data_IF_113659813260
#
_entry.id   IF_113659813260
#
_cell.length_a   1.000
_cell.length_b   1.000
_cell.length_c   1.000
_cell.angle_alpha   90.00
_cell.angle_beta   90.00
_cell.angle_gamma   90.00
#
_symmetry.space_group_name_H-M   'P 1'
#
loop_
_entity.id
_entity.type
_entity.pdbx_description
1 polymer ?
#
# COMPACT_ATOMS: atom_id res chain seq x y z
N UNK A 1 10.96 9.08 -2.48
CA UNK A 1 10.71 8.62 -1.11
C UNK A 1 10.14 7.47 -0.59
N UNK A 2 10.22 6.75 0.58
CA UNK A 2 9.95 5.53 1.60
C UNK A 2 8.75 5.57 2.04
N UNK A 3 7.85 4.26 1.99
CA UNK A 3 6.48 4.65 2.95
C UNK A 3 6.71 4.60 4.19
N UNK A 4 7.76 4.35 5.14
CA UNK A 4 7.95 5.29 6.03
C UNK A 4 8.06 6.65 6.48
N UNK A 5 8.62 7.33 5.53
CA UNK A 5 9.33 8.49 5.46
C UNK A 5 7.36 9.19 5.54
N UNK A 6 7.14 9.14 4.21
CA UNK A 6 5.02 9.16 4.12
C UNK A 6 4.43 8.89 5.76
N UNK A 7 4.79 7.76 5.69
CA UNK A 7 4.16 7.18 7.06
C UNK A 7 4.47 7.60 8.89
N UNK A 8 5.24 8.58 8.79
CA UNK A 8 5.99 9.02 9.93
C UNK A 8 5.25 10.91 9.96
N UNK A 9 5.06 11.14 8.52
CA UNK A 9 4.34 12.75 8.41
C UNK A 9 2.69 12.28 8.47
N UNK A 10 2.19 11.31 7.66
CA UNK A 10 0.63 11.26 8.25
C UNK A 10 0.33 10.43 9.57
N UNK A 11 1.06 9.90 10.46
CA UNK A 11 0.87 9.89 11.28
C UNK A 11 1.08 10.78 12.80
N UNK A 12 1.43 12.14 12.35
CA UNK A 12 1.43 13.43 12.88
C UNK A 12 -0.13 14.47 12.21
N UNK A 13 -0.73 13.62 11.45
CA UNK A 13 -1.95 14.57 11.47
C UNK A 13 -2.94 14.09 12.18
N UNK A 14 -3.20 13.99 13.25
CA UNK A 14 -4.06 13.82 14.62
C UNK A 14 -4.21 15.19 15.34
N UNK A 15 -5.22 14.73 16.40
CA UNK A 15 -5.58 16.63 17.09
C UNK A 15 -4.79 16.38 17.73
N UNK A 16 -4.05 15.86 18.59
CA UNK A 16 -2.81 16.02 19.65
C UNK A 16 -1.84 16.00 19.04
N UNK A 17 -1.18 15.90 17.93
CA UNK A 17 0.21 16.17 17.00
C UNK A 17 0.27 16.89 15.59
N UNK A 18 -0.74 17.26 15.39
CA UNK A 18 -1.15 18.27 13.97
C UNK A 18 -0.46 19.71 13.85
N UNK A 19 0.32 20.20 13.94
CA UNK A 19 1.21 21.25 13.91
C UNK A 19 0.99 22.27 12.82
N UNK A 20 -0.08 22.04 11.57
CA UNK A 20 -0.71 22.77 10.80
C UNK A 20 -0.49 23.86 11.58
N UNK A 21 -0.24 25.31 10.77
CA UNK A 21 0.09 27.14 11.39
C UNK A 21 -1.30 27.56 10.62
N UNK A 22 -0.95 27.20 9.07
CA UNK A 22 -2.23 27.56 8.03
C UNK A 22 -3.02 27.33 7.34
N UNK A 23 -4.51 27.43 6.71
CA UNK A 23 -5.18 26.72 6.09
C UNK A 23 -5.50 27.62 4.95
N UNK A 24 -5.65 27.52 3.68
CA UNK A 24 -6.06 28.29 2.82
C UNK A 24 -6.96 27.49 1.76
N UNK A 25 -7.53 28.30 0.88
CA UNK A 25 -8.71 27.81 -0.13
C UNK A 25 -9.61 28.34 -0.74
N UNK A 26 -9.50 27.94 -2.48
CA UNK A 26 -10.29 28.88 -3.07
C UNK A 26 -11.09 27.50 -3.42
N UNK A 27 -12.19 28.11 -3.57
CA UNK A 27 -13.67 27.59 -4.17
C UNK A 27 -14.21 27.84 -5.50
N UNK A 28 -13.79 26.95 -6.56
CA UNK A 28 -14.42 27.37 -7.92
C UNK A 28 -15.35 26.82 -8.74
N UNK A 29 -16.10 27.83 -9.41
CA UNK A 29 -17.05 26.75 -9.88
C UNK A 29 -17.00 25.82 -11.52
N UNK A 30 -17.70 25.38 -12.18
CA UNK A 30 -17.90 24.76 -13.42
C UNK A 30 -17.51 25.72 -14.61
N UNK A 31 -17.59 27.40 -13.80
CA UNK A 31 -16.91 28.11 -15.29
C UNK A 31 -15.82 29.10 -15.12
N UNK A 32 -14.88 28.25 -13.85
CA UNK A 32 -13.48 28.48 -13.59
C UNK A 32 -13.40 30.02 -12.60
N UNK A 33 -14.86 30.31 -12.07
CA UNK A 33 -15.06 31.53 -10.98
C UNK A 33 -14.82 31.27 -9.96
N UNK A 34 -14.02 32.03 -9.30
CA UNK A 34 -12.96 31.96 -7.49
C UNK A 34 -14.97 32.56 -7.14
N UNK A 35 -15.37 31.36 -6.37
CA UNK A 35 -16.57 31.40 -5.76
C UNK A 35 -16.46 32.09 -4.41
N UNK A 36 -15.75 31.48 -3.37
CA UNK A 36 -15.11 32.02 -2.12
C UNK A 36 -14.30 31.77 -1.45
N UNK A 37 -13.12 32.60 -1.00
CA UNK A 37 -11.99 31.94 -0.33
C UNK A 37 -11.77 31.52 1.41
N UNK A 38 -10.85 30.48 1.59
CA UNK A 38 -10.92 30.65 2.95
C UNK A 38 -9.57 30.44 3.40
N UNK A 39 -9.51 31.04 4.38
CA UNK A 39 -8.12 32.25 5.25
C UNK A 39 -8.00 31.98 6.51
N UNK A 40 -7.71 31.34 7.24
CA UNK A 40 -7.85 30.65 8.62
C UNK A 40 -6.38 29.98 9.01
N UNK A 41 -6.19 30.52 10.12
CA UNK A 41 -5.20 29.77 11.34
C UNK A 41 -5.88 28.28 11.58
N UNK A 42 -5.15 27.43 11.09
CA UNK A 42 -5.81 26.11 11.32
C UNK A 42 -6.24 25.57 12.29
N UNK A 43 -5.81 26.26 13.49
CA UNK A 43 -5.88 25.86 14.80
C UNK A 43 -6.96 26.46 15.46
N UNK A 44 -7.47 27.44 15.10
CA UNK A 44 -8.80 28.48 15.04
C UNK A 44 -10.32 27.32 14.69
N UNK A 45 -9.56 26.62 14.16
CA UNK A 45 -11.07 26.02 13.33
C UNK A 45 -11.41 25.27 14.18
N UNK A 46 -13.55 25.12 14.47
CA UNK A 46 -14.20 24.05 15.09
C UNK A 46 -14.06 22.56 15.30
N UNK A 47 -13.94 21.96 15.80
CA UNK A 47 -13.56 20.09 15.85
C UNK A 47 -13.99 20.02 15.07
N UNK A 48 -15.79 20.19 14.13
CA UNK A 48 -15.60 19.14 13.45
C UNK A 48 -14.83 19.49 11.59
N UNK A 49 -15.00 20.43 11.56
CA UNK A 49 -13.76 20.86 10.59
C UNK A 49 -12.50 20.60 10.96
N UNK A 50 -11.84 20.95 11.30
CA UNK A 50 -10.43 20.82 11.76
C UNK A 50 -10.28 19.17 11.94
N UNK A 51 -11.36 18.85 11.98
CA UNK A 51 -10.81 16.54 11.73
C UNK A 51 -11.35 16.55 10.19
N UNK A 52 -12.04 17.00 9.54
CA UNK A 52 -12.59 16.83 7.73
C UNK A 52 -11.26 17.42 6.92
N UNK A 53 -10.60 18.40 7.49
CA UNK A 53 -9.76 19.27 6.66
C UNK A 53 -8.38 17.83 7.13
N UNK A 54 -8.26 17.65 8.53
CA UNK A 54 -7.35 16.90 8.82
C UNK A 54 -7.25 15.46 7.73
N UNK A 55 -8.30 14.88 7.57
CA UNK A 55 -8.55 13.97 6.71
C UNK A 55 -8.25 13.92 5.26
N UNK A 56 -8.28 15.43 4.55
CA UNK A 56 -8.29 15.64 3.23
C UNK A 56 -6.67 15.80 3.64
N UNK A 57 -5.83 16.07 4.33
CA UNK A 57 -4.28 16.03 4.33
C UNK A 57 -3.78 15.01 4.90
N UNK A 58 -4.40 13.87 5.02
CA UNK A 58 -4.30 12.87 5.40
C UNK A 58 -4.13 11.86 4.21
N UNK A 59 -5.23 12.10 2.94
CA UNK A 59 -5.16 11.64 1.89
C UNK A 59 -4.14 11.79 0.81
N UNK A 60 -4.06 12.64 0.51
CA UNK A 60 -2.49 13.25 -0.25
C UNK A 60 -1.22 12.67 0.39
N UNK A 61 -1.14 12.63 1.67
CA UNK A 61 -0.30 11.62 2.28
C UNK A 61 -0.58 9.93 1.99
N UNK A 62 -0.79 9.41 0.73
CA UNK A 62 -1.22 8.04 0.55
C UNK A 62 0.42 7.61 0.97
N UNK A 63 0.19 6.18 1.30
CA UNK A 63 1.54 5.37 1.29
C UNK A 63 1.96 4.65 0.44
N UNK A 64 0.88 4.58 -0.53
CA UNK A 64 0.98 3.84 -1.70
C UNK A 64 2.14 4.34 -2.66
N UNK A 65 3.15 3.79 -3.12
CA UNK A 65 4.34 4.84 -3.47
C UNK A 65 4.39 4.12 -5.06
N UNK A 66 4.48 4.97 -6.17
CA UNK A 66 4.22 4.61 -7.59
C UNK A 66 2.93 4.58 -8.13
N UNK A 67 2.47 4.26 -7.82
CA UNK A 67 0.92 4.24 -7.78
C UNK A 67 0.02 5.97 -7.67
N UNK A 68 -0.23 5.77 -6.33
CA UNK A 68 -1.10 7.04 -5.60
C UNK A 68 -0.17 8.15 -5.41
N UNK A 69 0.87 8.11 -4.98
CA UNK A 69 2.40 9.12 -4.75
C UNK A 69 3.28 8.75 -5.70
N UNK A 70 3.56 10.23 -6.04
CA UNK A 70 4.93 9.95 -7.41
C UNK A 70 5.57 11.08 -6.95
N UNK A 71 7.19 10.26 -6.83
CA UNK A 71 8.48 11.48 -6.50
C UNK A 71 8.21 12.15 -7.83
N UNK A 72 8.11 12.98 -8.14
CA UNK A 72 9.00 14.30 -9.33
C UNK A 72 9.86 14.84 -8.79
N UNK A 73 10.91 14.80 -9.50
CA UNK A 73 11.72 15.98 -9.71
C UNK A 73 11.86 16.71 -10.56
N UNK A 74 12.28 18.43 -10.33
CA UNK A 74 12.27 19.13 -10.45
C UNK A 74 13.17 19.40 -12.25
N UNK A 75 12.99 19.99 -13.22
CA UNK A 75 14.34 20.14 -14.10
C UNK A 75 15.03 21.43 -13.69
N UNK A 76 16.29 21.27 -14.03
CA UNK A 76 17.49 22.83 -13.43
C UNK A 76 16.89 23.83 -14.24
N UNK A 77 16.01 24.13 -15.07
CA UNK A 77 15.73 25.18 -15.70
C UNK A 77 14.52 25.88 -14.46
N UNK A 78 13.15 24.87 -13.89
CA UNK A 78 12.70 25.12 -13.03
C UNK A 78 12.93 25.64 -11.52
N UNK A 79 13.88 25.57 -11.22
CA UNK A 79 14.83 25.86 -10.23
C UNK A 79 15.56 27.13 -10.06
N UNK A 80 15.44 27.97 -11.09
CA UNK A 80 15.97 28.81 -11.31
C UNK A 80 14.37 30.25 -11.12
N UNK A 81 15.68 31.04 -11.15
CA UNK A 81 14.46 32.31 -11.26
C UNK A 81 13.03 32.78 -11.67
N UNK A 82 12.10 32.63 -11.25
CA UNK A 82 10.78 32.80 -11.99
C UNK A 82 10.80 31.08 -12.69
N UNK A 83 11.07 29.87 -12.52
CA UNK A 83 10.58 28.90 -12.24
C UNK A 83 9.21 28.50 -11.31
N UNK A 84 9.26 27.21 -11.40
CA UNK A 84 8.01 26.08 -10.57
C UNK A 84 8.46 25.94 -9.07
N UNK A 85 9.66 25.75 -9.09
CA UNK A 85 9.93 25.40 -7.82
C UNK A 85 10.70 26.55 -6.51
N UNK A 86 11.21 27.90 -7.65
CA UNK A 86 10.93 28.55 -6.72
C UNK A 86 9.86 29.69 -6.53
N UNK A 87 9.04 29.21 -7.12
CA UNK A 87 7.49 29.92 -6.86
C UNK A 87 7.20 29.34 -5.77
N UNK A 88 7.29 27.45 -5.77
CA UNK A 88 6.63 26.88 -4.27
C UNK A 88 7.70 26.90 -3.06
N UNK A 89 8.88 27.17 -3.36
CA UNK A 89 9.76 27.80 -2.46
C UNK A 89 9.35 29.50 -1.63
N UNK A 90 8.95 30.28 -2.33
CA UNK A 90 8.25 31.16 -2.04
C UNK A 90 6.72 31.38 -1.65
N UNK A 91 5.63 30.37 -1.83
CA UNK A 91 4.82 30.44 -1.49
C UNK A 91 5.15 29.49 0.41
N UNK A 92 5.77 27.94 0.07
CA UNK A 92 6.08 28.17 1.70
C UNK A 92 6.75 28.75 2.32
N UNK A 93 7.64 29.28 2.19
CA UNK A 93 8.62 30.64 2.82
C UNK A 93 7.54 31.62 3.39
N UNK A 94 6.34 32.20 2.93
CA UNK A 94 5.78 32.95 3.20
C UNK A 94 4.80 32.55 4.31
N UNK A 95 4.41 31.17 4.73
CA UNK A 95 3.72 30.14 5.28
C UNK A 95 2.34 30.42 4.95
N UNK A 96 2.07 30.63 3.70
CA UNK A 96 0.58 31.28 3.25
C UNK A 96 0.07 32.28 3.36
N UNK A 97 0.93 33.46 3.91
CA UNK A 97 0.54 34.70 4.48
C UNK A 97 0.55 35.57 3.40
N UNK A 98 1.23 35.79 2.25
CA UNK A 98 1.10 36.30 0.98
C UNK A 98 0.33 35.90 0.04
N UNK A 99 -1.08 37.08 0.03
CA UNK A 99 -1.98 36.82 -0.38
C UNK A 99 -1.85 37.12 -1.96
N UNK A 100 -0.92 37.50 -1.98
CA UNK A 100 -0.51 37.88 -3.38
C UNK A 100 0.11 36.38 -4.30
N UNK A 101 0.99 35.83 -3.82
CA UNK A 101 1.25 34.37 -3.67
C UNK A 101 0.15 33.20 -4.09
N UNK A 102 -0.42 33.17 -3.08
CA UNK A 102 -1.73 32.48 -2.35
C UNK A 102 -3.09 33.09 -3.78
N UNK A 103 -2.99 33.79 -4.58
CA UNK A 103 -3.96 33.91 -5.57
C UNK A 103 -3.71 33.73 -6.50
N UNK A 104 -2.06 34.06 -6.87
CA UNK A 104 -1.45 34.00 -8.42
C UNK A 104 -1.36 32.51 -8.51
N UNK A 105 -1.37 31.20 -6.92
CA UNK A 105 -1.00 30.07 -7.35
C UNK A 105 -2.48 29.37 -7.47
N UNK A 106 -3.52 29.73 -7.11
CA UNK A 106 -5.53 29.69 -7.39
C UNK A 106 -5.23 29.92 -8.71
N UNK A 107 -4.83 30.95 -9.49
CA UNK A 107 -4.89 31.56 -10.80
C UNK A 107 -4.35 30.15 -11.98
N UNK A 108 -3.42 30.15 -11.21
CA UNK A 108 -1.95 28.81 -12.22
C UNK A 108 -3.29 27.37 -11.95
N UNK A 109 -3.79 26.86 -11.06
CA UNK A 109 -4.60 25.82 -10.99
C UNK A 109 -5.93 26.37 -11.86
N UNK A 110 -6.47 27.15 -11.64
CA UNK A 110 -7.45 27.39 -12.29
C UNK A 110 -7.64 27.54 -13.98
N UNK A 111 -6.65 28.18 -14.75
CA UNK A 111 -6.08 27.72 -15.55
C UNK A 111 -5.91 27.02 -16.10
N UNK A 112 -5.18 25.68 -15.90
CA UNK A 112 -4.52 24.55 -16.32
C UNK A 112 -5.58 23.33 -15.77
N UNK A 113 -5.82 23.38 -14.75
CA UNK A 113 -6.36 22.55 -13.98
C UNK A 113 -7.69 21.84 -14.99
N UNK A 114 -7.86 20.64 -15.25
CA UNK A 114 -9.11 20.25 -16.33
C UNK A 114 -10.20 19.43 -15.33
N UNK A 115 -11.33 20.22 -14.66
CA UNK A 115 -12.18 19.61 -14.00
C UNK A 115 -13.64 19.89 -14.25
N UNK A 116 -14.26 18.60 -14.12
CA UNK A 116 -15.64 17.99 -14.90
C UNK A 116 -16.42 18.87 -14.00
N UNK A 117 -16.27 20.00 -12.97
CA UNK A 117 -17.13 20.26 -12.40
C UNK A 117 -16.54 21.27 -10.93
N UNK A 118 -17.52 21.56 -10.33
CA UNK A 118 -17.21 22.28 -8.76
C UNK A 118 -16.06 21.79 -8.14
N UNK A 119 -14.85 22.57 -7.56
CA UNK A 119 -13.93 22.11 -6.82
C UNK A 119 -13.16 23.27 -5.79
N UNK A 120 -12.69 22.56 -4.79
CA UNK A 120 -12.19 22.95 -3.48
C UNK A 120 -10.38 23.27 -3.78
N UNK A 121 -9.81 24.09 -3.82
CA UNK A 121 -8.23 23.96 -3.79
C UNK A 121 -8.28 24.38 -2.12
N UNK A 122 -7.43 23.26 -1.87
CA UNK A 122 -6.70 23.98 -0.75
C UNK A 122 -5.39 23.79 -0.05
N UNK A 123 -4.80 24.63 0.62
CA UNK A 123 -3.15 24.57 0.74
C UNK A 123 -3.36 24.59 2.53
N UNK A 124 -2.39 23.90 2.98
CA UNK A 124 -2.10 23.40 4.22
C UNK A 124 -0.43 23.80 4.20
N UNK A 125 -0.01 24.47 5.54
CA UNK A 125 1.22 25.05 6.11
C UNK A 125 1.83 24.33 7.28
N UNK A 126 3.16 23.80 7.30
CA UNK A 126 2.80 23.12 8.47
C UNK A 126 4.30 23.22 9.07
N UNK A 127 4.87 23.33 10.07
CA UNK A 127 6.22 23.29 10.66
C UNK A 127 6.35 21.81 11.33
N UNK A 128 7.77 21.32 10.96
CA UNK A 128 8.24 19.65 12.03
C UNK A 128 9.29 19.88 12.30
N UNK A 129 9.31 19.91 13.41
CA UNK A 129 10.83 19.35 14.25
C UNK A 129 10.67 17.92 14.11
N UNK A 130 11.52 17.21 13.15
CA UNK A 130 12.50 16.24 12.98
C UNK A 130 12.94 15.84 14.07
N UNK A 131 12.46 15.03 15.31
CA UNK A 131 13.24 14.56 16.51
C UNK A 131 14.17 13.56 16.29
N UNK A 132 15.96 13.86 17.14
CA UNK A 132 16.40 12.79 16.83
C UNK A 132 15.60 11.49 18.03
N UNK A 133 16.29 10.20 17.01
CA UNK A 133 15.94 8.96 17.71
C UNK A 133 17.38 8.40 17.90
N UNK A 134 17.55 7.83 19.03
CA UNK A 134 18.54 6.89 19.85
C UNK A 134 18.92 5.84 19.25
N UNK A 135 19.51 5.15 19.04
CA UNK A 135 19.74 3.53 18.78
C UNK A 135 18.57 2.44 19.77
N UNK A 136 18.27 2.76 20.74
CA UNK A 136 17.35 2.34 21.62
C UNK A 136 15.85 3.14 20.83
N UNK A 137 15.88 3.75 20.28
CA UNK A 137 14.14 4.45 19.95
C UNK A 137 13.92 5.74 20.75
N UNK A 138 13.94 5.74 21.81
CA UNK A 138 13.92 6.72 22.32
C UNK A 138 14.38 8.20 21.93
N UNK A 139 13.04 9.60 21.93
CA UNK A 139 13.41 10.38 21.35
C UNK A 139 14.38 11.21 22.40
N UNK A 140 15.49 11.87 21.63
CA UNK A 140 15.93 12.86 22.43
C UNK A 140 15.01 14.24 22.42
N UNK A 141 15.10 15.09 23.14
CA UNK A 141 14.84 16.54 22.77
C UNK A 141 15.19 17.43 21.84
N UNK A 142 16.65 16.93 21.12
CA UNK A 142 16.77 17.68 20.37
C UNK A 142 16.08 17.46 18.71
N UNK A 143 16.15 18.55 18.37
CA UNK A 143 15.72 18.27 16.80
C UNK A 143 16.92 18.18 16.35
N UNK A 144 16.80 17.16 15.26
CA UNK A 144 17.92 16.59 14.02
C UNK A 144 17.42 17.82 12.57
N UNK A 145 16.34 18.40 12.00
CA UNK A 145 15.94 19.10 11.29
C UNK A 145 14.51 19.84 11.43
N UNK A 146 14.29 20.82 11.18
CA UNK A 146 13.05 21.81 10.77
C UNK A 146 12.62 21.25 9.28
N UNK A 147 12.01 20.07 9.40
CA UNK A 147 10.96 19.90 7.71
C UNK A 147 9.66 20.75 8.25
N UNK A 148 9.76 22.19 7.34
CA UNK A 148 8.69 23.58 6.73
C UNK A 148 8.08 22.92 5.50
N UNK A 149 7.04 22.96 5.70
CA UNK A 149 6.49 21.87 4.16
C UNK A 149 5.00 22.85 3.62
N UNK A 150 4.25 22.48 2.54
CA UNK A 150 3.09 22.69 2.37
C UNK A 150 2.51 21.60 1.44
N UNK A 151 1.44 21.14 1.99
CA UNK A 151 0.15 20.57 1.37
C UNK A 151 -0.72 21.56 0.43
N UNK A 152 -1.32 20.59 -0.90
CA UNK A 152 -1.78 21.50 -1.57
C UNK A 152 -3.14 19.91 -2.11
N UNK A 153 -3.80 20.49 -1.83
CA UNK A 153 -5.24 19.23 -2.14
C UNK A 153 -6.15 19.81 -3.17
N UNK A 154 -6.08 18.80 -4.23
CA UNK A 154 -7.90 19.33 -5.04
C UNK A 154 -8.92 18.54 -5.26
N UNK A 155 -10.09 19.47 -4.74
CA UNK A 155 -11.16 18.06 -3.72
C UNK A 155 -12.47 19.07 -4.89
N UNK A 156 -13.08 17.15 -5.31
CA UNK A 156 -13.87 17.66 -6.31
C UNK A 156 -15.15 18.33 -5.39
N UNK A 157 -15.86 19.09 -5.61
CA UNK A 157 -17.66 18.72 -4.69
C UNK A 157 -18.70 18.17 -5.58
N UNK A 158 -19.08 17.41 -4.12
CA UNK A 158 -20.54 16.47 -4.22
C UNK A 158 -21.41 16.70 -4.58
N UNK A 159 -22.44 16.68 -5.21
CA UNK A 159 -24.06 16.81 -4.89
C UNK A 159 -24.26 15.71 -3.97
N UNK A 160 -25.09 16.18 -2.96
CA UNK A 160 -25.69 15.15 -2.31
C UNK A 160 -26.62 14.39 -2.77
N UNK A 161 -26.77 12.71 -2.56
CA UNK A 161 -28.15 12.37 -3.09
C UNK A 161 -29.60 12.53 -2.76
N UNK A 162 -30.28 12.64 -3.98
CA UNK A 162 -31.52 12.89 -3.52
C UNK A 162 -32.42 11.98 -2.52
N UNK A 163 -32.69 12.65 -1.70
CA UNK A 163 -33.69 11.85 -0.50
C UNK A 163 -34.98 12.26 0.14
N UNK A 164 -35.63 11.32 0.52
CA UNK A 164 -36.82 12.05 1.69
C UNK A 164 -36.60 12.41 2.82
N UNK A 165 -36.95 13.47 3.69
CA UNK A 165 -36.45 13.88 4.68
C UNK A 165 -37.33 14.56 5.00
N UNK A 166 -37.68 15.20 6.44
CA UNK A 166 -38.48 15.88 7.33
C UNK A 166 -38.35 17.41 6.99
N UNK A 167 -39.16 17.73 5.85
CA UNK A 167 -38.70 19.17 5.41
C UNK A 167 -40.00 20.05 6.83
N UNK A 168 -38.56 20.99 7.71
CA UNK A 168 -39.43 21.81 8.70
C UNK A 168 -40.24 22.85 8.68
N UNK A 169 -40.01 23.49 7.16
CA UNK A 169 -40.82 24.72 6.96
C UNK A 169 -42.25 24.42 6.03
N UNK A 170 -42.01 22.66 5.56
CA UNK A 170 -43.20 22.29 4.87
C UNK A 170 -44.21 21.61 6.30
N UNK A 171 -43.41 21.36 7.26
CA UNK A 171 -43.89 20.51 8.23
C UNK A 171 -44.33 19.13 7.89
N UNK A 172 -43.30 18.31 6.43
CA UNK A 172 -44.10 17.01 6.15
C UNK A 172 -42.82 16.62 5.63
N UNK A 173 -42.94 14.89 5.73
CA UNK A 173 -42.17 14.42 4.34
C UNK A 173 -41.78 14.87 3.16
N UNK A 174 -40.91 15.17 2.73
CA UNK A 174 -40.66 15.96 1.41
C UNK A 174 -39.21 15.24 0.79
N UNK A 175 -38.96 15.37 -0.14
CA UNK A 175 -37.80 16.09 -0.87
C UNK A 175 -37.11 16.83 -0.51
N UNK A 176 -35.85 16.24 0.27
CA UNK A 176 -34.73 17.64 0.56
C UNK A 176 -34.06 17.92 -0.74
N UNK A 177 -33.68 19.23 -0.12
CA UNK A 177 -32.46 20.36 -1.10
C UNK A 177 -31.17 19.26 -0.75
N UNK A 178 -30.88 19.26 -2.58
CA UNK A 178 -29.61 18.83 -2.23
C UNK A 178 -28.74 19.95 -1.95
N UNK A 179 -27.51 19.29 -1.48
CA UNK A 179 -26.30 20.17 -1.08
C UNK A 179 -24.90 20.06 -1.67
N UNK A 180 -23.87 21.02 -2.02
CA UNK A 180 -22.56 20.79 -2.14
C UNK A 180 -21.94 19.96 -0.93
N UNK A 181 -21.41 18.99 -0.99
CA UNK A 181 -20.30 19.04 -0.37
C UNK A 181 -18.28 18.64 -0.55
N UNK A 182 -18.03 19.33 0.43
CA UNK A 182 -16.33 18.07 -0.11
C UNK A 182 -15.74 17.14 -0.12
N UNK A 183 -15.78 16.56 -1.34
CA UNK A 183 -15.24 15.33 -1.57
C UNK A 183 -13.45 15.13 -1.48
N UNK A 184 -13.59 13.66 -1.09
CA UNK A 184 -11.80 13.49 -1.12
C UNK A 184 -10.97 14.34 -2.07
N UNK A 185 -10.00 14.80 -2.00
CA UNK A 185 -8.85 15.01 -2.87
C UNK A 185 -8.96 13.91 -4.11
N UNK A 186 -8.79 14.52 -5.69
CA UNK A 186 -8.51 14.09 -6.99
C UNK A 186 -6.98 13.88 -6.99
N UNK A 187 -6.18 14.74 -6.69
CA UNK A 187 -5.10 15.21 -6.98
C UNK A 187 -4.03 16.37 -5.63
N UNK A 188 -3.53 16.33 -5.91
CA UNK A 188 -2.56 17.13 -4.76
C UNK A 188 -1.11 17.08 -5.05
N UNK A 189 -0.26 17.91 -4.17
CA UNK A 189 1.02 17.29 -3.73
C UNK A 189 1.91 17.58 -2.38
N UNK A 190 2.53 17.41 -1.90
CA UNK A 190 3.49 17.73 -0.11
C UNK A 190 4.52 18.61 -1.15
N UNK A 191 5.08 19.80 -0.80
CA UNK A 191 6.60 20.32 -1.20
C UNK A 191 7.20 20.81 0.03
N UNK A 192 8.36 20.95 0.30
CA UNK A 192 9.24 19.96 -0.42
C UNK A 192 9.03 18.11 -0.23
N UNK A 193 9.94 17.22 -0.88
CA UNK A 193 9.80 15.98 -0.50
C UNK A 193 9.99 15.83 0.95
N UNK A 194 9.72 14.55 1.42
CA UNK A 194 10.42 14.24 2.77
C UNK A 194 11.35 13.08 2.50
N UNK A 195 12.54 13.15 2.68
CA UNK A 195 13.59 12.11 2.17
C UNK A 195 14.08 11.67 3.27
N UNK A 196 14.17 10.32 3.82
CA UNK A 196 15.87 10.40 4.73
C UNK A 196 15.47 11.29 5.94
N UNK A 197 14.35 11.25 6.19
CA UNK A 197 13.52 12.39 7.35
C UNK A 197 14.74 13.94 6.95
N UNK A 198 14.91 14.46 6.07
CA UNK A 198 15.20 15.80 5.66
C UNK A 198 14.24 16.20 4.45
N UNK A 199 14.59 17.65 4.11
CA UNK A 199 14.03 18.47 3.24
C UNK A 199 14.35 18.17 1.96
N UNK A 200 13.78 17.39 0.96
CA UNK A 200 14.43 17.95 -0.60
C UNK A 200 13.33 18.67 -1.44
N UNK A 201 14.29 19.66 -1.25
CA UNK A 201 13.77 20.47 -2.14
C UNK A 201 13.77 20.81 -3.64
N UNK A 202 14.69 19.72 -4.26
CA UNK A 202 14.74 19.38 -5.33
C UNK A 202 13.50 18.50 -5.88
N UNK A 203 12.80 18.38 -5.27
CA UNK A 203 11.47 17.32 -5.74
C UNK A 203 9.89 17.16 -4.36
N UNK A 204 8.98 16.65 -5.40
CA UNK A 204 7.97 17.25 -5.05
C UNK A 204 7.02 15.68 -5.22
N UNK A 205 6.16 15.57 -4.27
CA UNK A 205 5.34 14.43 -3.95
C UNK A 205 4.05 14.60 -4.51
N UNK A 206 3.33 14.27 -5.66
CA UNK A 206 2.63 14.45 -6.16
C UNK A 206 1.10 13.18 -6.11
N UNK A 207 0.39 13.62 -5.66
CA UNK A 207 -0.96 12.62 -4.97
C UNK A 207 -1.41 12.37 -6.18
N UNK A 208 -2.41 11.30 -6.61
CA UNK A 208 -3.35 11.00 -7.71
C UNK A 208 -3.95 9.74 -6.84
N UNK A 209 -5.50 10.15 -7.11
CA UNK A 209 -6.61 9.16 -6.51
C UNK A 209 -6.82 8.28 -7.53
N UNK A 210 -6.87 8.20 -9.16
CA UNK A 210 -6.35 7.18 -9.71
C UNK A 210 -5.58 6.84 -10.41
N UNK A 211 -4.66 6.14 -9.98
CA UNK A 211 -3.67 5.98 -10.43
C UNK A 211 -3.31 5.55 -11.85
N UNK A 212 -4.14 5.47 -12.47
CA UNK A 212 -4.89 5.38 -14.15
C UNK A 212 -4.39 6.66 -14.86
N UNK A 213 -5.62 7.55 -14.64
CA UNK A 213 -5.52 8.31 -14.90
C UNK A 213 -5.24 9.63 -13.97
N UNK A 214 -3.53 10.09 -14.02
CA UNK A 214 -2.88 11.11 -13.67
C UNK A 214 -3.08 12.21 -14.34
N UNK A 215 -3.49 13.56 -13.85
CA UNK A 215 -3.79 14.44 -13.70
C UNK A 215 -2.15 15.10 -14.40
N UNK A 216 -1.72 14.70 -15.58
CA UNK A 216 -0.80 15.19 -16.41
C UNK A 216 -0.29 17.05 -16.12
N UNK A 217 -1.58 17.34 -16.38
CA UNK A 217 -1.22 19.15 -16.66
C UNK A 217 -1.08 19.40 -15.05
N UNK A 218 -1.43 18.38 -13.65
CA UNK A 218 -0.87 19.09 -12.52
C UNK A 218 0.78 18.82 -12.59
N UNK A 219 1.28 17.87 -13.20
CA UNK A 219 2.89 17.44 -13.01
C UNK A 219 3.29 18.51 -14.46
N UNK A 220 3.16 18.98 -15.09
CA UNK A 220 3.75 19.61 -16.28
C UNK A 220 3.67 20.81 -16.44
N UNK A 221 2.45 21.60 -16.10
CA UNK A 221 1.99 22.79 -16.52
C UNK A 221 2.02 23.63 -14.67
N UNK A 222 1.48 23.13 -13.78
CA UNK A 222 1.44 23.38 -12.21
C UNK A 222 3.16 23.34 -11.29
N UNK A 223 3.41 22.13 -11.66
CA UNK A 223 4.51 21.90 -10.86
C UNK A 223 5.84 21.83 -11.74
N UNK A 224 5.64 21.76 -12.82
CA UNK A 224 6.87 22.06 -14.02
C UNK A 224 7.69 20.80 -13.78
N UNK A 225 7.56 20.10 -13.93
CA UNK A 225 8.16 18.29 -13.23
C UNK A 225 8.00 17.48 -14.68
N UNK A 226 8.87 16.74 -15.23
CA UNK A 226 8.74 15.84 -16.37
C UNK A 226 7.14 14.99 -15.48
N UNK A 227 6.72 14.61 -16.61
CA UNK A 227 5.94 13.25 -16.53
C UNK A 227 6.21 11.91 -16.39
N UNK A 228 5.91 11.42 -15.26
CA UNK A 228 6.76 10.08 -14.66
C UNK A 228 5.33 9.04 -14.47
N UNK A 229 4.86 7.61 -15.41
CA UNK A 229 4.23 6.48 -15.48
C UNK A 229 3.88 6.21 -13.90
N UNK A 230 3.14 5.71 -13.32
CA UNK A 230 2.74 4.95 -12.44
C UNK A 230 3.03 3.56 -12.75
N UNK A 231 3.03 2.92 -11.37
CA UNK A 231 2.84 1.46 -12.10
C UNK A 231 1.77 0.98 -12.09
N UNK A 232 0.71 1.31 -12.48
CA UNK A 232 -0.62 1.10 -12.57
C UNK A 232 -0.70 1.32 -14.48
N UNK A 233 0.00 2.49 -14.87
CA UNK A 233 0.03 2.69 -16.32
C UNK A 233 1.10 2.03 -16.82
N UNK A 234 1.99 1.87 -16.53
CA UNK A 234 3.50 1.23 -16.81
C UNK A 234 2.80 -0.33 -16.81
N UNK A 235 1.89 -1.03 -16.70
CA UNK A 235 1.33 -2.48 -16.58
C UNK A 235 0.33 -2.16 -17.88
N UNK A 236 -0.31 -1.23 -17.86
CA UNK A 236 -1.50 -0.87 -19.03
C UNK A 236 -0.46 -0.77 -20.03
N UNK A 237 0.58 -0.13 -20.08
CA UNK A 237 1.35 -0.11 -21.25
C UNK A 237 2.06 -1.51 -21.77
N UNK A 238 2.42 -2.51 -20.72
CA UNK A 238 2.56 -3.38 -21.52
C UNK A 238 1.55 -4.70 -21.99
N UNK A 239 0.42 -4.34 -21.22
CA UNK A 239 -0.68 -4.83 -21.57
C UNK A 239 -1.14 -4.60 -23.08
N UNK A 240 -0.67 -3.07 -23.53
CA UNK A 240 -1.44 -2.81 -24.58
C UNK A 240 -0.67 -3.40 -25.75
N UNK A 241 1.10 -3.32 -25.38
CA UNK A 241 2.07 -3.57 -26.47
C UNK A 241 1.88 -5.12 -26.44
N UNK A 242 1.71 -5.93 -25.90
CA UNK A 242 0.90 -7.64 -25.91
C UNK A 242 -0.49 -7.74 -26.37
N UNK A 243 -1.32 -6.52 -26.46
CA UNK A 243 -2.36 -6.76 -27.14
C UNK A 243 -2.62 -6.67 -28.50
N UNK A 244 -1.73 -5.70 -29.29
CA UNK A 244 -0.87 -5.29 -30.35
C UNK A 244 -0.45 -6.70 -30.91
N UNK A 245 0.23 -7.90 -30.39
CA UNK A 245 0.44 -8.80 -30.86
C UNK A 245 -0.68 -10.33 -30.64
N UNK A 246 -1.03 -10.36 -29.75
CA UNK A 246 -1.75 -11.30 -29.70
C UNK A 246 -3.56 -10.94 -29.84
N UNK A 247 -3.64 -9.57 -29.68
CA UNK A 247 -5.05 -9.35 -30.14
C UNK A 247 -5.81 -9.64 -28.97
N UNK A 248 -7.28 -9.36 -29.03
CA UNK A 248 -8.01 -9.39 -27.55
C UNK A 248 -8.92 -10.68 -26.91
N UNK A 249 -8.59 -11.55 -27.63
CA UNK A 249 -8.83 -12.52 -27.16
C UNK A 249 -7.97 -13.48 -26.53
N UNK A 250 -6.98 -12.89 -26.36
CA UNK A 250 -6.07 -13.93 -25.60
C UNK A 250 -4.98 -12.91 -24.74
N UNK A 251 -4.86 -11.61 -24.85
CA UNK A 251 -4.13 -10.82 -24.36
C UNK A 251 -4.42 -11.18 -22.13
N UNK A 252 -5.38 -11.05 -22.45
CA UNK A 252 -5.81 -11.59 -21.18
C UNK A 252 -4.98 -12.78 -20.12
N UNK A 253 -5.12 -13.85 -21.19
CA UNK A 253 -4.18 -15.08 -20.50
C UNK A 253 -3.26 -14.97 -20.61
N UNK A 254 -2.43 -14.22 -21.49
CA UNK A 254 -1.39 -14.14 -21.69
C UNK A 254 -0.45 -13.26 -20.62
N UNK A 255 -1.38 -11.87 -20.13
CA UNK A 255 -1.03 -11.41 -19.30
C UNK A 255 -0.78 -11.85 -18.10
N UNK A 256 -1.90 -12.83 -17.61
CA UNK A 256 -2.39 -13.19 -16.34
C UNK A 256 -0.93 -14.04 -16.38
N UNK A 257 -0.73 -14.62 -17.26
CA UNK A 257 0.40 -15.76 -17.26
C UNK A 257 1.81 -14.98 -16.88
N UNK A 258 2.37 -13.57 -17.94
CA UNK A 258 3.55 -12.86 -17.84
C UNK A 258 3.28 -12.40 -16.51
N UNK A 259 2.03 -12.15 -16.11
CA UNK A 259 2.07 -11.39 -14.45
C UNK A 259 2.17 -12.45 -13.22
N UNK A 260 2.15 -14.08 -13.51
CA UNK A 260 2.72 -14.74 -12.86
C UNK A 260 4.47 -15.20 -12.50
N UNK A 261 4.75 -14.89 -14.54
CA UNK A 261 6.13 -15.67 -13.73
C UNK A 261 6.78 -14.67 -13.28
N UNK A 262 6.57 -13.08 -13.57
CA UNK A 262 7.23 -11.73 -13.14
C UNK A 262 6.81 -12.09 -11.51
N UNK A 263 5.77 -12.49 -10.71
CA UNK A 263 5.73 -12.77 -9.32
C UNK A 263 6.65 -13.89 -8.95
N UNK A 264 6.94 -14.72 -9.65
CA UNK A 264 7.94 -15.79 -9.58
C UNK A 264 9.17 -15.29 -8.85
N UNK A 265 9.90 -14.26 -10.02
CA UNK A 265 10.79 -13.96 -10.09
C UNK A 265 11.19 -12.49 -8.57
N UNK A 266 9.86 -12.00 -8.74
CA UNK A 266 9.61 -11.26 -7.62
C UNK A 266 9.89 -11.56 -5.64
N UNK A 267 9.68 -13.00 -5.93
CA UNK A 267 8.97 -13.69 -4.73
C UNK A 267 10.16 -14.18 -4.39
N UNK A 268 11.10 -15.06 -5.53
CA UNK A 268 12.81 -15.39 -5.26
C UNK A 268 13.65 -14.26 -5.11
N UNK A 269 13.26 -13.12 -5.91
CA UNK A 269 14.49 -11.43 -4.93
C UNK A 269 13.74 -10.61 -5.13
N UNK A 270 13.71 -10.25 -4.16
CA UNK A 270 12.23 -8.72 -3.89
C UNK A 270 13.26 -7.73 -3.99
N UNK A 271 14.29 -7.29 -4.17
CA UNK A 271 14.75 -6.84 -4.66
C UNK A 271 15.35 -6.47 -6.34
N UNK A 272 15.03 -7.30 -7.28
CA UNK A 272 15.13 -7.39 -8.47
C UNK A 272 14.06 -6.30 -9.21
N UNK A 273 14.88 -5.87 -9.68
CA UNK A 273 14.75 -4.79 -10.85
C UNK A 273 13.89 -4.97 -12.16
N UNK A 274 12.98 -4.38 -12.38
CA UNK A 274 12.60 -4.50 -13.94
C UNK A 274 13.57 -4.41 -14.88
N UNK A 275 13.50 -5.45 -15.84
CA UNK A 275 14.80 -5.71 -17.36
C UNK A 275 13.92 -5.99 -18.70
N UNK A 276 14.79 -6.10 -19.59
CA UNK A 276 14.19 -6.24 -20.93
C UNK A 276 14.45 -8.06 -20.68
N UNK A 277 15.09 -8.55 -19.88
CA UNK A 277 15.34 -10.04 -20.18
C UNK A 277 14.62 -10.38 -18.85
N UNK A 278 13.32 -10.25 -17.92
CA UNK A 278 12.52 -10.75 -17.29
C UNK A 278 11.06 -10.48 -17.59
N UNK A 279 11.12 -9.09 -19.04
CA UNK A 279 10.28 -9.15 -20.11
C UNK A 279 9.79 -9.88 -20.76
N UNK A 280 11.23 -10.12 -21.81
CA UNK A 280 11.40 -10.98 -22.61
C UNK A 280 10.77 -12.69 -22.15
N UNK A 281 11.17 -13.42 -21.06
CA UNK A 281 11.27 -14.60 -20.31
C UNK A 281 9.92 -14.75 -20.16
N UNK A 282 9.45 -14.01 -19.35
CA UNK A 282 7.74 -13.81 -18.95
C UNK A 282 6.92 -14.10 -19.82
N UNK A 283 7.24 -12.89 -21.04
CA UNK A 283 6.57 -13.15 -22.20
C UNK A 283 7.17 -14.48 -23.09
N UNK A 284 7.93 -15.42 -23.50
CA UNK A 284 8.25 -16.14 -23.76
C UNK A 284 7.89 -17.63 -23.02
N UNK A 285 7.29 -17.78 -22.35
CA UNK A 285 6.73 -18.80 -20.94
C UNK A 285 4.92 -18.46 -21.61
N UNK A 286 4.70 -17.03 -21.41
CA UNK A 286 3.76 -16.74 -22.11
C UNK A 286 2.51 -17.82 -23.43
N UNK A 287 3.77 -18.07 -24.08
CA UNK A 287 3.85 -18.29 -25.54
C UNK A 287 4.02 -17.70 -26.59
N UNK A 288 4.76 -16.36 -26.28
CA UNK A 288 5.05 -15.56 -27.07
C UNK A 288 5.98 -15.62 -27.82
N UNK A 289 6.44 -15.34 -29.18
CA UNK A 289 7.39 -16.17 -30.06
C UNK A 289 8.90 -14.61 -29.57
N UNK A 290 10.00 -15.74 -30.01
CA UNK A 290 10.93 -15.14 -29.14
C UNK A 290 11.40 -13.83 -29.90
N UNK A 291 10.89 -13.20 -31.25
CA UNK A 291 11.75 -11.94 -31.91
C UNK A 291 10.84 -10.98 -31.58
N UNK A 292 9.14 -11.21 -30.85
CA UNK A 292 8.29 -10.12 -31.00
C UNK A 292 8.62 -10.14 -28.99
N UNK A 293 8.87 -10.96 -28.45
CA UNK A 293 9.00 -10.99 -26.79
C UNK A 293 10.71 -9.55 -26.40
N UNK A 294 11.31 -9.81 -27.15
CA UNK A 294 12.76 -8.59 -27.54
C UNK A 294 11.90 -7.66 -27.93
N UNK A 295 10.83 -7.54 -29.03
CA UNK A 295 10.99 -6.31 -29.29
C UNK A 295 9.59 -5.46 -28.36
N UNK A 296 8.83 -6.37 -27.52
CA UNK A 296 7.97 -6.01 -26.56
C UNK A 296 8.87 -5.05 -25.66
N UNK A 297 9.96 -5.94 -24.87
CA UNK A 297 10.83 -5.85 -24.09
C UNK A 297 11.48 -4.15 -24.14
N UNK A 298 12.44 -4.28 -25.53
CA UNK A 298 12.97 -3.13 -26.00
C UNK A 298 12.18 -1.81 -25.96
N UNK A 299 11.01 -2.13 -26.35
CA UNK A 299 9.68 -0.83 -26.37
C UNK A 299 9.32 -0.58 -25.39
N UNK A 300 9.12 -1.45 -24.11
CA UNK A 300 8.68 -1.12 -22.80
C UNK A 300 9.88 -0.41 -21.89
N UNK A 301 11.14 -0.93 -22.10
CA UNK A 301 11.89 -0.41 -21.08
C UNK A 301 12.21 0.80 -21.74
N UNK A 302 12.19 1.38 -23.31
CA UNK A 302 12.28 2.68 -23.60
C UNK A 302 11.25 3.38 -23.27
N UNK A 303 9.62 3.31 -22.46
CA UNK A 303 8.51 3.72 -22.51
C UNK A 303 8.54 4.46 -20.71
N UNK A 304 9.38 3.60 -20.36
CA UNK A 304 9.84 3.60 -18.80
C UNK A 304 10.84 4.63 -18.46
N UNK A 305 10.66 5.54 -18.04
CA UNK A 305 12.14 6.51 -17.10
C UNK A 305 13.60 5.33 -16.80
N UNK A 306 14.10 5.34 -17.62
CA UNK A 306 15.27 4.25 -17.08
C UNK A 306 16.39 5.10 -15.97
N UNK A 307 15.72 6.41 -15.25
CA UNK A 307 16.70 6.88 -14.10
C UNK A 307 16.25 6.09 -13.53
N UNK A 308 14.72 5.93 -13.17
CA UNK A 308 14.17 4.95 -11.63
C UNK A 308 13.53 3.84 -12.54
N UNK A 309 13.96 2.68 -12.70
CA UNK A 309 13.73 1.26 -12.72
C UNK A 309 12.99 0.68 -11.73
N UNK A 310 11.27 0.30 -11.59
CA UNK A 310 10.71 0.21 -10.65
C UNK A 310 11.32 -1.32 -10.27
N UNK A 311 10.92 -2.07 -9.04
CA UNK A 311 11.25 -3.30 -8.31
C UNK A 311 9.71 -4.14 -9.22
N UNK A 312 10.40 -5.06 -9.82
CA UNK A 312 9.05 -6.18 -10.53
C UNK A 312 7.60 -6.38 -9.37
N UNK A 313 8.36 -6.50 -8.31
CA UNK A 313 7.22 -6.71 -7.16
C UNK A 313 6.38 -5.48 -6.96
N UNK A 314 6.71 -4.11 -7.51
CA UNK A 314 6.00 -2.71 -7.58
C UNK A 314 4.93 -2.97 -8.52
N UNK A 315 5.17 -3.10 -9.84
CA UNK A 315 4.42 -3.11 -11.11
C UNK A 315 3.72 -4.20 -11.22
N UNK A 316 3.82 -5.59 -10.42
CA UNK A 316 3.46 -6.94 -10.84
C UNK A 316 1.85 -6.52 -9.78
N UNK A 317 0.36 -6.83 -10.46
CA UNK A 317 -0.62 -6.80 -9.93
C UNK A 317 -0.70 -7.69 -8.10
N UNK A 318 -0.58 -7.34 -7.08
CA UNK A 318 -1.62 -8.13 -6.11
C UNK A 318 -2.02 -9.41 -6.03
N UNK A 319 -2.80 -9.47 -6.86
CA UNK A 319 -3.49 -10.76 -7.38
C UNK A 319 -2.43 -12.17 -7.80
N UNK A 320 -1.82 -11.70 -8.61
CA UNK A 320 -0.56 -12.19 -9.15
C UNK A 320 0.37 -12.51 -7.61
N UNK A 321 0.83 -12.39 -7.61
CA UNK A 321 1.86 -12.18 -6.14
C UNK A 321 1.34 -12.65 -5.06
N UNK A 322 -0.53 -12.88 -5.12
CA UNK A 322 -1.40 -13.96 -3.79
C UNK A 322 -0.95 -15.36 -4.72
N UNK A 323 -1.12 -15.11 -5.59
CA UNK A 323 -1.51 -16.44 -6.15
C UNK A 323 0.36 -17.53 -5.42
N UNK A 324 1.24 -16.54 -6.56
CA UNK A 324 2.58 -17.21 -6.24
C UNK A 324 2.65 -17.90 -4.46
N UNK A 325 2.49 -16.59 -3.69
CA UNK A 325 2.60 -16.97 -2.19
C UNK A 325 1.80 -18.30 -2.02
N UNK A 326 0.50 -18.50 -2.45
CA UNK A 326 -0.23 -19.31 -1.81
C UNK A 326 0.44 -21.02 -2.18
N UNK A 327 0.76 -20.34 -3.67
CA UNK A 327 0.97 -21.82 -4.19
C UNK A 327 2.62 -22.63 -3.44
N UNK A 328 3.36 -21.67 -3.07
CA UNK A 328 5.20 -21.62 -2.49
C UNK A 328 4.29 -22.26 -1.13
N UNK A 329 3.15 -21.57 -0.50
CA UNK A 329 2.90 -22.08 0.63
C UNK A 329 2.53 -23.63 1.31
N UNK A 330 1.86 -24.10 -0.02
CA UNK A 330 1.30 -25.04 0.13
C UNK A 330 1.80 -26.42 -0.46
N UNK A 331 3.47 -25.85 -1.34
CA UNK A 331 4.62 -26.80 -1.96
C UNK A 331 4.97 -27.06 -0.46
N UNK A 332 5.38 -26.03 0.47
CA UNK A 332 6.34 -26.28 1.77
C UNK A 332 5.41 -27.37 2.57
N UNK A 333 4.39 -26.51 2.85
CA UNK A 333 2.94 -27.70 3.64
C UNK A 333 3.35 -29.17 3.03
N UNK A 334 3.24 -29.10 1.74
CA UNK A 334 3.20 -30.53 1.45
C UNK A 334 4.63 -31.38 1.22
N UNK A 335 5.35 -31.15 1.41
CA UNK A 335 6.98 -31.23 1.67
C UNK A 335 6.92 -31.64 3.11
N UNK A 336 6.39 -30.47 4.45
CA UNK A 336 6.35 -30.66 5.46
C UNK A 336 5.73 -32.24 5.88
N UNK A 337 4.36 -32.08 5.39
CA UNK A 337 3.57 -33.14 5.68
C UNK A 337 4.20 -34.77 5.20
N UNK A 338 5.42 -34.67 4.31
CA UNK A 338 5.88 -35.58 3.17
C UNK A 338 7.14 -35.93 4.69
N UNK A 339 7.97 -34.86 5.36
CA UNK A 339 8.65 -35.17 6.12
C UNK A 339 8.24 -35.72 7.74
N UNK A 340 6.86 -35.28 7.79
CA UNK A 340 6.01 -35.66 9.21
C UNK A 340 6.12 -37.30 8.90
N UNK A 341 5.25 -37.91 7.08
CA UNK A 341 4.95 -39.03 7.07
C UNK A 341 6.43 -39.92 7.37
N UNK A 342 7.49 -39.55 6.92
CA UNK A 342 8.68 -39.97 6.99
C UNK A 342 9.46 -40.17 8.62
N UNK A 343 8.99 -39.02 9.22
CA UNK A 343 9.13 -39.65 10.81
C UNK A 343 8.25 -40.69 11.39
N UNK A 344 6.85 -40.30 10.99
CA UNK A 344 6.07 -41.47 11.38
C UNK A 344 6.38 -42.54 10.79
N UNK A 345 6.24 -43.04 9.84
CA UNK A 345 7.09 -44.64 9.36
C UNK A 345 8.39 -44.96 10.23
N UNK A 346 9.41 -44.17 10.35
CA UNK A 346 10.48 -44.56 11.24
C UNK A 346 9.89 -45.01 12.82
N UNK A 347 9.12 -44.00 13.29
CA UNK A 347 9.05 -44.38 14.75
C UNK A 347 7.89 -45.64 15.06
N UNK A 348 7.30 -45.69 13.44
CA UNK A 348 6.08 -47.26 13.38
C UNK A 348 6.88 -48.64 13.50
N UNK A 349 8.46 -48.66 12.09
CA UNK A 349 9.53 -49.46 12.68
C UNK A 349 10.15 -49.70 13.82
N UNK A 350 10.07 -48.28 14.53
CA UNK A 350 11.06 -48.56 15.75
C UNK A 350 10.18 -49.30 16.99
N UNK A 351 8.75 -49.38 16.42
CA UNK A 351 7.37 -49.68 17.48
C UNK A 351 7.15 -51.50 16.95
N UNK A 352 7.51 -51.78 16.14
CA UNK A 352 7.69 -52.98 15.91
C UNK A 352 8.30 -54.17 16.60
N UNK A 353 9.50 -53.46 17.20
CA UNK A 353 10.07 -54.19 18.35
C UNK A 353 9.33 -54.22 19.38
N UNK A 354 8.22 -53.88 19.71
CA UNK A 354 7.14 -53.91 21.02
C UNK A 354 6.59 -55.45 20.58
N UNK A 355 6.85 -56.23 20.98
CA UNK A 355 5.69 -57.47 21.74
C UNK A 355 4.64 -57.13 21.95
N UNK A 356 3.88 -57.36 21.05
CA UNK A 356 1.97 -57.50 21.79
C UNK A 356 1.70 -58.54 22.41
N UNK A 357 2.14 -58.54 23.71
CA UNK A 357 1.10 -59.75 24.42
C UNK A 357 -0.25 -59.97 24.35
N UNK A 358 -1.22 -60.84 23.56
CA UNK A 358 -2.44 -61.01 23.19
C UNK A 358 -2.96 -62.11 24.17
N UNK A 359 -3.62 -61.72 24.56
CA UNK A 359 -3.98 -62.86 25.87
C UNK A 359 -5.44 -64.13 25.09
N UNK A 360 -5.43 -64.92 24.78
CA UNK A 360 -6.53 -65.73 23.99
C UNK A 360 -7.41 -65.91 25.01
N UNK A 361 -8.29 -65.43 24.60
CA UNK A 361 -9.76 -65.12 25.46
C UNK A 361 -10.33 -64.27 26.53
N UNK A 362 -10.97 -63.59 25.26
CA UNK A 362 -12.30 -62.42 26.03
C UNK A 362 -11.42 -60.64 25.80
N UNK A 363 -10.61 -60.27 24.49
CA UNK A 363 -10.62 -58.70 23.93
C UNK A 363 -9.62 -58.01 24.92
N UNK A 364 -9.24 -58.61 25.81
CA UNK A 364 -8.15 -57.98 27.11
C UNK A 364 -6.67 -57.55 25.89
N UNK A 365 -6.40 -56.40 25.18
CA UNK A 365 -5.18 -56.55 24.71
C UNK A 365 -4.19 -55.04 25.92
N UNK A 366 -3.23 -55.64 26.33
CA UNK A 366 -2.54 -54.76 27.00
C UNK A 366 -1.08 -54.61 26.37
N UNK A 367 -0.98 -53.66 26.28
CA UNK A 367 0.79 -53.16 25.54
C UNK A 367 1.26 -52.85 26.94
N UNK A 368 2.71 -53.32 27.28
CA UNK A 368 3.24 -52.90 28.41
C UNK A 368 5.27 -53.21 27.30
N UNK A 369 5.55 -51.99 28.40
CA UNK A 369 7.25 -52.25 27.45
C UNK A 369 7.59 -53.23 28.15
N UNK A 370 8.89 -53.55 26.86
CA UNK A 370 9.98 -54.88 27.30
C UNK A 370 10.75 -54.76 28.67
N UNK A 371 10.71 -54.28 29.22
CA UNK A 371 10.98 -53.76 30.51
C UNK A 371 10.52 -54.40 31.41
N UNK A 372 9.27 -54.37 31.43
CA UNK A 372 8.10 -54.64 32.80
C UNK A 372 7.50 -56.23 31.98
N UNK A 373 7.77 -56.53 30.77
CA UNK A 373 7.35 -57.91 30.54
C UNK A 373 6.99 -58.89 31.96
N UNK A 374 8.42 -58.83 32.70
CA UNK A 374 9.02 -59.88 33.49
C UNK A 374 8.15 -59.66 34.94
N UNK A 375 7.90 -58.46 34.97
CA UNK A 375 6.68 -57.57 36.38
C UNK A 375 5.37 -58.09 36.14
N UNK A 376 4.81 -58.71 34.97
CA UNK A 376 3.40 -59.44 34.79
C UNK A 376 3.14 -60.87 35.60
N UNK A 377 2.40 -60.58 36.77
CA UNK A 377 1.92 -62.04 37.41
C UNK A 377 0.38 -62.34 37.54
N UNK A 378 0.52 -63.84 37.16
CA UNK A 378 -1.15 -63.57 37.77
C UNK A 378 -1.15 -64.21 39.39
N UNK A 379 -2.08 -63.68 39.58
CA UNK A 379 -2.59 -63.65 41.29
C UNK A 379 -3.90 -63.78 41.65
N UNK A 380 -4.28 -64.77 42.20
CA UNK A 380 -5.52 -65.04 42.60
C UNK A 380 -5.80 -64.41 43.81
N UNK A 381 -6.94 -62.89 43.57
CA UNK A 381 -6.99 -62.46 44.23
C UNK A 381 -8.44 -62.12 45.30
N UNK A 382 -8.74 -62.84 46.48
CA UNK A 382 -9.97 -63.14 46.67
C UNK A 382 -11.07 -64.29 45.96
N UNK A 383 -10.38 -65.34 45.21
CA UNK A 383 -11.56 -66.16 44.40
C UNK A 383 -11.37 -66.08 42.66
N UNK A 384 -10.85 -64.71 42.58
CA UNK A 384 -10.84 -64.23 41.23
C UNK A 384 -9.38 -64.54 40.68
N UNK A 385 -9.22 -65.20 39.55
CA UNK A 385 -7.98 -64.82 38.78
C UNK A 385 -7.57 -63.66 38.21
N UNK A 386 -6.44 -62.77 38.76
CA UNK A 386 -6.34 -61.39 38.08
C UNK A 386 -4.92 -61.31 37.31
N UNK A 387 -4.93 -60.53 36.26
CA UNK A 387 -3.26 -60.35 36.03
C UNK A 387 -3.01 -58.85 36.18
N UNK A 388 -1.68 -58.62 37.50
CA UNK A 388 -1.21 -57.75 38.27
C UNK A 388 -0.11 -57.40 37.51
N UNK A 389 -0.09 -55.63 37.15
CA UNK A 389 0.78 -55.22 36.21
C UNK A 389 1.36 -54.15 37.19
N UNK A 390 2.97 -54.07 37.83
CA UNK A 390 3.27 -53.03 38.73
C UNK A 390 3.15 -51.44 37.74
N UNK A 391 2.47 -50.56 38.67
CA UNK A 391 2.38 -49.09 37.71
C UNK A 391 3.62 -48.59 38.84
N UNK A 392 4.23 -47.56 38.45
CA UNK A 392 4.91 -46.20 39.04
C UNK A 392 4.21 -45.45 38.43
N UNK A 393 4.62 -43.94 39.42
CA UNK A 393 3.89 -43.14 39.61
C UNK A 393 4.06 -41.99 38.36
N UNK A 394 5.12 -42.49 37.36
CA UNK A 394 5.38 -42.03 35.66
C UNK A 394 4.33 -42.78 34.56
N UNK A 395 3.75 -43.99 35.14
CA UNK A 395 3.15 -44.63 34.00
C UNK A 395 1.65 -44.41 34.12
N UNK A 396 1.58 -43.96 32.87
CA UNK A 396 -0.07 -43.54 32.09
C UNK A 396 -0.36 -44.98 31.83
N UNK A 397 -1.61 -44.91 32.85
CA UNK A 397 -2.75 -46.24 32.22
C UNK A 397 -3.62 -46.28 31.86
N UNK A 398 -4.21 -45.89 30.81
CA UNK A 398 -5.61 -46.26 29.97
C UNK A 398 -6.14 -46.96 29.95
N UNK A 399 -7.43 -47.02 30.71
CA UNK A 399 -8.48 -48.11 30.53
C UNK A 399 -9.28 -47.83 29.94
N UNK A 400 -9.64 -48.76 28.43
CA UNK A 400 -10.99 -47.98 27.53
C UNK A 400 -12.06 -49.12 27.09
#
# INVERSE_FOLDING_TARGET
MDKKSIGELRRRLKKDSCTFTKICGCYVDDNKNKVTNLDEIFMNLEDEEYYKYLEIGKKVLSTNVGNNILELNFPIEEEQPGGHQQFLMGLKKSALKDQGLVDTFYDMIIEKYDSLGNYLILLFHDVYDVMTKTSDNNKLDESEEVYEYIICAICPMVLSKPGLGYNKDKNRISTLNREWFVGMPETGFVFPAFIDRSSDIHSVLMYTADSKNVHTEMIEDILGCREKLTYAQQQDVLTDMVLEVTGEDMVKDVMDTVNIELAHVSDENPESYVSKEHIKSALEHAGIAENKAVNIGDQYMSSINTEEVPLIGDIVPNKAQKIVKNNNEKELLKEEIKDLNRKIASIEETNDNNEQLTVDEGEIIITVNSEKKELIRRENIDGVNCVVIPVSESDHVKIN
#
